data_IF_694315728813
#
_entry.id   IF_694315728813
#
_cell.length_a   1.000
_cell.length_b   1.000
_cell.length_c   1.000
_cell.angle_alpha   90.00
_cell.angle_beta   90.00
_cell.angle_gamma   90.00
#
_symmetry.space_group_name_H-M   'P 1'
#
loop_
_entity.id
_entity.type
_entity.pdbx_description
1 polymer ?
#
# COMPACT_ATOMS: atom_id res chain seq x y z
N UNK A 1 -21.09 21.90 3.55
CA UNK A 1 -19.87 20.59 4.11
C UNK A 1 -18.64 20.92 4.10
N UNK A 2 -18.05 21.63 5.19
CA UNK A 2 -16.49 22.13 5.19
C UNK A 2 -16.00 20.54 5.58
N UNK A 3 -15.24 20.10 4.41
CA UNK A 3 -14.39 18.98 4.53
C UNK A 3 -13.23 19.33 4.98
N UNK A 4 -13.09 19.06 6.33
CA UNK A 4 -11.73 18.78 7.27
C UNK A 4 -11.13 18.19 6.50
N UNK A 5 -9.85 18.88 5.12
CA UNK A 5 -8.77 17.57 4.77
C UNK A 5 -7.69 17.64 5.70
N UNK A 6 -7.90 16.33 6.46
CA UNK A 6 -7.25 16.31 7.63
C UNK A 6 -5.79 16.39 6.98
N UNK A 7 -4.64 17.55 7.25
CA UNK A 7 -3.24 17.33 6.36
C UNK A 7 -2.38 16.34 6.81
N UNK A 8 -1.59 15.66 5.78
CA UNK A 8 -1.50 14.56 5.94
C UNK A 8 0.17 14.72 5.92
N UNK A 9 1.25 14.52 7.05
CA UNK A 9 2.51 14.49 7.31
C UNK A 9 3.22 13.88 6.61
N UNK A 10 3.69 15.09 5.60
CA UNK A 10 4.74 14.85 4.58
C UNK A 10 5.76 13.59 4.85
N UNK A 11 6.69 13.32 6.08
CA UNK A 11 7.23 12.54 6.76
C UNK A 11 6.78 10.89 6.42
N UNK A 12 5.06 10.99 6.56
CA UNK A 12 4.30 9.65 6.35
C UNK A 12 4.31 9.16 4.98
N UNK A 13 3.44 10.12 4.00
CA UNK A 13 3.62 9.95 2.62
C UNK A 13 5.10 9.91 2.03
N UNK A 14 6.35 10.14 2.65
CA UNK A 14 7.99 9.90 1.96
C UNK A 14 8.37 8.54 2.50
N UNK A 15 7.84 8.32 3.47
CA UNK A 15 8.00 7.01 4.17
C UNK A 15 6.94 6.01 3.19
N UNK A 16 6.32 5.95 2.69
CA UNK A 16 5.21 5.35 2.05
C UNK A 16 6.23 5.35 0.82
N UNK A 17 5.96 6.64 0.15
CA UNK A 17 7.16 6.22 -1.27
C UNK A 17 8.28 5.36 -1.26
N UNK A 18 8.93 5.79 -0.41
CA UNK A 18 10.36 4.97 -0.25
C UNK A 18 10.24 3.86 0.23
N UNK A 19 8.90 3.51 0.50
CA UNK A 19 9.08 1.53 0.99
C UNK A 19 9.32 1.14 2.07
N UNK A 20 8.86 2.50 2.75
CA UNK A 20 9.79 2.04 4.62
C UNK A 20 8.48 2.17 5.00
N UNK A 21 7.29 2.11 4.51
CA UNK A 21 6.13 1.88 5.77
C UNK A 21 4.99 0.63 5.07
N UNK A 22 4.87 0.43 6.19
CA UNK A 22 4.03 -0.86 6.24
C UNK A 22 2.57 -0.58 6.76
N UNK A 23 1.57 -1.42 6.17
CA UNK A 23 0.26 -0.98 6.58
C UNK A 23 -0.23 -2.28 7.56
N UNK A 24 -1.08 -1.34 8.91
CA UNK A 24 -1.53 -2.82 9.77
C UNK A 24 -2.65 -2.59 9.96
N UNK A 25 -3.15 -3.55 9.08
CA UNK A 25 -4.68 -3.59 9.00
C UNK A 25 -5.46 -4.46 10.41
N UNK A 26 -6.66 -4.03 10.92
CA UNK A 26 -7.33 -4.27 11.66
C UNK A 26 -8.87 -4.49 11.55
N UNK A 27 -9.50 -5.32 12.32
CA UNK A 27 -11.10 -5.32 11.64
C UNK A 27 -11.99 -4.18 11.51
N UNK A 28 -11.73 -3.02 11.86
CA UNK A 28 -12.52 -1.50 11.65
C UNK A 28 -12.14 -1.16 10.29
N UNK A 29 -11.21 -1.63 9.14
CA UNK A 29 -10.61 -1.72 8.03
C UNK A 29 -12.46 -2.12 7.01
N UNK A 30 -12.74 -3.77 7.20
CA UNK A 30 -13.47 -4.69 6.91
C UNK A 30 -14.90 -4.11 7.27
N UNK A 31 -15.24 -3.33 8.20
CA UNK A 31 -15.91 -2.91 8.84
C UNK A 31 -17.60 -2.17 7.53
N UNK A 32 -16.47 -1.55 6.32
CA UNK A 32 -17.12 -1.01 5.22
C UNK A 32 -17.94 -2.36 4.48
N UNK A 33 -17.52 -3.33 4.59
CA UNK A 33 -17.85 -4.66 4.13
C UNK A 33 -18.95 -5.40 4.76
N UNK A 34 -19.18 -4.62 5.94
CA UNK A 34 -20.86 -5.33 7.17
C UNK A 34 -20.16 -6.35 7.70
N UNK A 35 -18.83 -6.85 7.72
CA UNK A 35 -17.76 -7.74 8.47
C UNK A 35 -18.01 -7.29 10.21
N UNK A 36 -18.05 -7.87 11.39
CA UNK A 36 -18.19 -7.75 12.62
C UNK A 36 -16.80 -7.17 12.82
N UNK A 37 -17.05 -6.38 13.82
CA UNK A 37 -15.75 -6.11 14.77
C UNK A 37 -15.43 -7.05 15.52
N UNK A 38 -14.18 -7.28 16.13
CA UNK A 38 -13.70 -8.84 17.37
C UNK A 38 -15.08 -9.03 18.39
N UNK A 39 -15.22 -7.65 18.79
CA UNK A 39 -16.40 -8.01 20.29
C UNK A 39 -17.86 -8.79 19.19
N UNK A 40 -18.27 -8.25 18.08
CA UNK A 40 -19.65 -8.97 17.76
C UNK A 40 -19.45 -10.10 16.73
N UNK A 41 -17.74 -10.42 16.41
CA UNK A 41 -17.30 -11.83 16.05
C UNK A 41 -17.20 -13.06 16.59
N UNK A 42 -17.32 -12.47 18.23
CA UNK A 42 -17.47 -13.48 19.40
C UNK A 42 -18.74 -13.71 19.61
N UNK A 43 -20.06 -12.75 19.65
CA UNK A 43 -21.29 -12.50 19.81
C UNK A 43 -21.71 -13.77 18.71
N UNK A 44 -21.41 -13.46 17.74
CA UNK A 44 -21.94 -14.17 16.21
C UNK A 44 -21.59 -16.11 16.71
N UNK A 45 -20.43 -16.19 16.88
CA UNK A 45 -20.06 -17.23 16.97
C UNK A 45 -20.84 -18.08 18.48
N UNK A 46 -20.82 -17.29 19.69
CA UNK A 46 -21.67 -17.59 20.84
C UNK A 46 -23.41 -17.88 20.35
N UNK A 47 -24.19 -16.71 19.17
CA UNK A 47 -24.98 -17.00 18.68
C UNK A 47 -25.47 -18.97 17.88
N UNK A 48 -23.85 -19.12 17.18
CA UNK A 48 -24.06 -20.00 16.04
C UNK A 48 -23.93 -21.58 17.04
N UNK A 49 -23.50 -21.57 18.26
CA UNK A 49 -23.56 -22.62 18.98
C UNK A 49 -24.97 -23.27 19.02
N UNK A 50 -25.22 -24.97 18.60
CA UNK A 50 -26.03 -25.30 19.25
C UNK A 50 -27.18 -25.14 20.46
N UNK A 51 -28.19 -24.85 20.73
CA UNK A 51 -29.22 -24.45 21.52
C UNK A 51 -28.78 -25.64 23.00
N UNK A 52 -28.87 -26.83 22.94
CA UNK A 52 -28.15 -27.84 24.23
C UNK A 52 -27.10 -27.22 24.51
N UNK A 53 -25.87 -27.02 24.04
CA UNK A 53 -24.28 -26.30 24.39
C UNK A 53 -24.58 -25.13 24.82
N UNK A 54 -25.12 -23.78 23.43
CA UNK A 54 -25.54 -22.76 23.94
C UNK A 54 -26.36 -22.52 25.60
N UNK A 55 -27.27 -23.36 25.71
CA UNK A 55 -27.97 -23.11 27.23
C UNK A 55 -27.10 -23.35 28.57
N UNK A 56 -25.90 -24.43 27.99
CA UNK A 56 -25.15 -25.23 29.28
C UNK A 56 -24.24 -23.68 29.48
N UNK A 57 -23.61 -22.94 28.83
CA UNK A 57 -22.76 -22.02 28.53
C UNK A 57 -23.24 -20.74 28.78
N UNK A 58 -24.17 -20.29 28.23
CA UNK A 58 -25.65 -19.04 28.46
C UNK A 58 -25.33 -18.28 29.83
N UNK A 59 -25.38 -18.47 31.08
CA UNK A 59 -25.27 -17.51 31.70
C UNK A 59 -23.91 -16.69 32.29
N UNK A 60 -22.67 -17.94 31.82
CA UNK A 60 -21.02 -17.55 31.34
C UNK A 60 -21.02 -16.68 30.17
N UNK A 61 -21.68 -16.81 29.13
CA UNK A 61 -21.51 -16.02 27.98
C UNK A 61 -22.11 -14.53 27.70
N UNK A 62 -23.50 -14.96 28.68
CA UNK A 62 -24.45 -13.53 28.92
C UNK A 62 -23.18 -12.75 30.15
N UNK A 63 -22.76 -12.85 30.96
CA UNK A 63 -22.10 -12.20 32.15
C UNK A 63 -20.37 -11.97 31.34
N UNK A 64 -20.00 -12.34 30.28
CA UNK A 64 -18.79 -12.14 29.90
C UNK A 64 -19.31 -11.03 28.47
N UNK A 65 -20.18 -11.26 27.96
CA UNK A 65 -20.31 -10.26 26.77
C UNK A 65 -20.87 -9.27 26.79
N UNK A 66 -21.79 -9.26 28.18
CA UNK A 66 -22.48 -7.98 28.11
C UNK A 66 -24.20 -8.03 27.73
N UNK A 67 -24.86 -6.82 27.72
CA UNK A 67 -26.08 -6.35 27.23
C UNK A 67 -25.23 -6.43 25.31
N UNK A 68 -26.70 -6.87 24.56
CA UNK A 68 -26.02 -6.92 23.36
C UNK A 68 -26.13 -5.03 22.81
N UNK A 69 -26.38 -4.44 23.59
CA UNK A 69 -26.15 -2.80 23.20
C UNK A 69 -24.87 -2.23 23.64
N UNK A 70 -24.50 -2.21 24.45
CA UNK A 70 -22.83 -2.30 25.36
C UNK A 70 -21.47 -2.53 24.25
N UNK A 71 -21.39 -2.24 23.44
CA UNK A 71 -19.73 -2.36 22.62
C UNK A 71 -18.80 -1.92 23.60
N UNK A 72 -18.81 -2.38 24.74
CA UNK A 72 -17.81 -1.96 26.16
C UNK A 72 -17.93 -3.65 26.63
N UNK A 73 -17.55 -4.50 26.83
CA UNK A 73 -17.03 -5.63 27.17
C UNK A 73 -15.39 -5.48 27.46
N UNK A 74 -15.32 -5.33 28.29
CA UNK A 74 -13.38 -5.42 28.64
C UNK A 74 -12.87 -6.63 27.39
N UNK A 75 -11.30 -5.71 27.07
CA UNK A 75 -11.01 -6.53 26.33
C UNK A 75 -11.10 -8.28 26.82
N UNK A 76 -10.75 -8.58 28.25
CA UNK A 76 -9.97 -9.55 28.94
C UNK A 76 -11.29 -10.57 28.98
N UNK A 77 -12.88 -9.65 29.29
CA UNK A 77 -13.70 -10.92 29.15
C UNK A 77 -14.08 -11.20 27.51
N UNK A 78 -13.90 -10.52 27.14
CA UNK A 78 -14.15 -11.19 25.43
C UNK A 78 -12.99 -12.02 24.39
N UNK A 79 -11.70 -12.00 25.72
CA UNK A 79 -10.49 -12.94 25.47
C UNK A 79 -11.18 -14.34 26.03
N UNK A 80 -11.87 -14.22 27.29
CA UNK A 80 -12.42 -15.38 28.63
C UNK A 80 -13.40 -16.41 27.85
N UNK A 81 -14.71 -15.32 26.97
CA UNK A 81 -15.81 -15.56 26.15
C UNK A 81 -15.09 -16.76 24.69
N UNK A 82 -14.00 -15.82 24.05
CA UNK A 82 -13.45 -16.65 23.04
C UNK A 82 -12.46 -17.71 23.69
N UNK A 83 -12.10 -18.29 24.52
CA UNK A 83 -11.45 -19.66 25.15
C UNK A 83 -12.65 -20.36 25.21
N UNK A 84 -13.83 -19.72 26.15
CA UNK A 84 -14.93 -20.83 26.29
C UNK A 84 -15.34 -21.23 25.31
N UNK A 85 -16.03 -20.63 24.05
CA UNK A 85 -16.23 -20.90 22.92
C UNK A 85 -15.78 -21.83 22.09
N UNK A 86 -13.88 -21.71 22.22
CA UNK A 86 -13.04 -22.52 21.55
C UNK A 86 -12.83 -23.93 22.23
N UNK A 87 -12.96 -23.94 23.43
CA UNK A 87 -13.24 -25.25 24.74
C UNK A 87 -14.23 -26.21 23.94
N UNK A 88 -15.69 -25.34 24.07
CA UNK A 88 -16.68 -25.99 23.84
C UNK A 88 -16.65 -26.49 22.05
N UNK A 89 -16.11 -25.52 21.10
CA UNK A 89 -16.61 -26.16 20.26
C UNK A 89 -15.29 -26.72 19.64
N UNK A 90 -14.36 -26.74 19.71
CA UNK A 90 -13.04 -27.50 19.17
C UNK A 90 -12.32 -26.61 17.93
N UNK A 91 -11.37 -27.08 17.68
CA UNK A 91 -10.75 -26.12 16.89
C UNK A 91 -11.07 -25.86 15.23
N UNK A 92 -11.27 -27.52 14.70
CA UNK A 92 -12.21 -27.10 13.37
C UNK A 92 -13.64 -26.77 13.50
N UNK A 93 -14.72 -26.83 14.25
CA UNK A 93 -15.63 -26.38 14.41
C UNK A 93 -15.63 -25.00 14.20
N UNK A 94 -15.02 -24.34 15.47
CA UNK A 94 -15.06 -23.26 15.61
C UNK A 94 -14.19 -22.52 14.43
N UNK A 95 -13.21 -22.97 13.79
CA UNK A 95 -12.71 -22.72 12.07
C UNK A 95 -13.82 -22.67 11.01
N UNK A 96 -14.95 -23.48 10.80
CA UNK A 96 -15.79 -23.35 9.82
C UNK A 96 -16.79 -22.38 10.40
N UNK A 97 -17.18 -22.00 11.87
CA UNK A 97 -18.35 -20.99 11.71
C UNK A 97 -17.68 -19.62 11.84
N UNK A 98 -16.07 -19.43 11.60
CA UNK A 98 -15.69 -18.21 11.75
C UNK A 98 -15.60 -17.79 10.33
N UNK A 99 -15.58 -19.27 9.68
CA UNK A 99 -15.89 -18.65 7.94
C UNK A 99 -16.87 -18.67 7.63
N UNK A 100 -18.20 -19.26 8.05
CA UNK A 100 -19.39 -19.22 7.82
C UNK A 100 -19.49 -17.38 7.66
N UNK A 101 -19.32 -17.20 9.43
CA UNK A 101 -19.47 -15.74 9.96
C UNK A 101 -18.89 -14.58 8.86
N UNK A 102 -18.04 -14.65 8.61
CA UNK A 102 -16.76 -13.84 8.02
C UNK A 102 -17.23 -13.84 6.52
N UNK A 103 -18.02 -14.37 6.04
CA UNK A 103 -18.33 -14.85 4.60
C UNK A 103 -18.84 -13.70 4.42
N UNK A 104 -18.32 -12.99 3.32
CA UNK A 104 -19.11 -12.14 2.27
C UNK A 104 -18.87 -12.54 0.57
N UNK A 105 -20.45 -12.80 0.00
CA UNK A 105 -20.69 -13.08 -0.99
C UNK A 105 -20.87 -12.02 -2.34
N UNK A 106 -20.48 -10.57 -1.93
CA UNK A 106 -20.90 -9.54 -2.91
C UNK A 106 -20.35 -8.56 -1.71
N UNK A 107 -19.16 -7.42 -2.59
CA UNK A 107 -18.58 -6.50 -1.76
C UNK A 107 -19.10 -5.34 -2.49
N UNK A 108 -19.88 -4.48 -1.29
CA UNK A 108 -20.23 -3.35 -1.24
C UNK A 108 -18.98 -2.21 -2.31
N UNK A 109 -19.47 -1.06 -3.13
CA UNK A 109 -18.84 -0.58 -3.73
C UNK A 109 -17.73 0.17 -2.84
N UNK A 110 -18.09 0.84 -1.80
CA UNK A 110 -17.10 1.45 -1.01
C UNK A 110 -16.20 0.39 -0.27
N UNK A 111 -16.27 -0.94 -0.09
CA UNK A 111 -15.32 -1.58 0.26
C UNK A 111 -14.16 -1.72 -1.06
N UNK A 112 -14.82 -1.99 -1.96
CA UNK A 112 -14.10 -2.03 -3.26
C UNK A 112 -13.16 -0.63 -3.58
N UNK A 113 -13.60 0.05 -3.56
CA UNK A 113 -12.86 1.42 -3.44
C UNK A 113 -11.82 1.09 -2.54
N UNK A 114 -12.22 0.93 -1.33
CA UNK A 114 -11.12 0.92 0.06
C UNK A 114 -9.85 0.28 -0.20
N UNK A 115 -10.04 -1.17 -0.88
CA UNK A 115 -8.99 -2.07 -1.37
C UNK A 115 -8.35 -1.78 -2.53
N UNK A 116 -9.17 -0.91 -3.13
CA UNK A 116 -8.29 0.13 -4.53
C UNK A 116 -7.24 0.51 -3.49
N UNK A 117 -7.94 1.77 -2.80
CA UNK A 117 -6.73 2.76 -2.15
C UNK A 117 -5.59 1.67 -1.37
N UNK A 118 -6.26 1.02 -0.71
CA UNK A 118 -5.17 0.10 0.20
C UNK A 118 -3.80 -0.68 -0.50
N UNK A 119 -4.49 -1.69 -1.54
CA UNK A 119 -3.74 -2.45 -2.56
C UNK A 119 -2.78 -1.11 -3.94
N UNK A 120 -3.54 -0.10 -3.96
CA UNK A 120 -2.44 1.33 -4.85
C UNK A 120 -1.96 1.95 -4.08
N UNK A 121 -1.58 1.61 -2.45
CA UNK A 121 -0.76 2.42 -1.54
C UNK A 121 0.70 1.82 -1.75
N UNK A 122 1.70 2.38 -2.10
CA UNK A 122 3.25 1.30 -2.59
C UNK A 122 3.47 0.94 -0.97
N UNK A 123 2.92 -0.03 -0.24
CA UNK A 123 3.30 -0.27 1.33
C UNK A 123 4.27 -1.28 0.64
N UNK A 124 5.19 -1.49 2.09
CA UNK A 124 6.11 -2.11 1.85
C UNK A 124 5.89 -4.10 1.90
N UNK A 125 4.84 -3.97 3.17
CA UNK A 125 3.55 -5.05 3.12
C UNK A 125 2.46 -4.56 3.88
N UNK A 126 1.61 -5.14 3.66
CA UNK A 126 0.55 -5.33 4.80
C UNK A 126 0.33 -6.66 5.94
N UNK A 127 -0.15 -5.86 7.18
CA UNK A 127 -0.06 -6.89 7.92
C UNK A 127 -1.31 -6.53 8.54
N UNK A 128 -1.80 -7.99 8.99
CA UNK A 128 -3.24 -8.45 9.83
C UNK A 128 -3.22 -8.93 10.81
N UNK A 129 -4.48 -8.02 11.86
CA UNK A 129 -5.09 -9.71 12.45
C UNK A 129 -5.83 -10.06 12.00
N UNK A 130 -6.84 -9.70 10.93
CA UNK A 130 -8.04 -10.09 10.65
C UNK A 130 -7.90 -11.63 9.94
N UNK A 131 -9.11 -12.03 10.18
CA UNK A 131 -9.54 -13.68 9.55
C UNK A 131 -10.47 -13.41 8.49
N UNK A 132 -10.85 -12.31 8.45
CA UNK A 132 -11.68 -12.54 7.13
C UNK A 132 -10.72 -12.41 5.67
N UNK A 133 -11.58 -12.99 4.67
CA UNK A 133 -11.26 -13.38 3.36
C UNK A 133 -10.55 -12.07 2.42
N UNK A 134 -10.76 -10.17 2.69
CA UNK A 134 -10.63 -9.65 1.88
C UNK A 134 -8.98 -9.62 1.80
N UNK A 135 -8.25 -9.56 2.49
CA UNK A 135 -6.87 -9.71 2.46
C UNK A 135 -5.99 -10.95 2.56
N UNK A 136 -6.36 -11.88 1.81
CA UNK A 136 -6.24 -13.30 1.65
C UNK A 136 -4.53 -13.21 1.38
N UNK A 137 -3.53 -13.83 2.93
CA UNK A 137 -2.59 -13.68 2.62
C UNK A 137 -1.89 -15.31 3.45
N UNK A 138 -0.60 -15.06 3.96
CA UNK A 138 -0.06 -16.18 4.10
C UNK A 138 0.31 -16.21 5.70
N UNK A 139 0.09 -17.15 6.57
CA UNK A 139 0.59 -16.86 7.90
C UNK A 139 1.64 -16.58 8.69
N UNK A 140 2.49 -16.05 9.45
CA UNK A 140 3.48 -15.18 9.80
C UNK A 140 4.76 -16.73 9.84
N UNK A 141 5.15 -16.95 9.33
CA UNK A 141 6.23 -17.97 8.86
C UNK A 141 7.48 -17.15 8.61
N UNK A 142 8.40 -17.91 8.72
CA UNK A 142 10.54 -17.44 8.89
C UNK A 142 10.53 -17.05 7.10
N UNK A 143 9.80 -17.54 6.40
CA UNK A 143 10.56 -17.27 4.96
C UNK A 143 9.26 -16.78 4.67
N UNK A 144 8.52 -15.72 5.41
CA UNK A 144 7.31 -14.47 5.05
C UNK A 144 8.16 -13.39 5.65
N UNK A 145 8.39 -13.22 6.82
CA UNK A 145 9.57 -11.97 7.68
C UNK A 145 10.90 -12.09 6.64
N UNK A 146 11.40 -13.38 6.08
CA UNK A 146 12.50 -13.37 5.14
C UNK A 146 12.36 -12.59 3.81
N UNK A 147 11.39 -12.98 3.64
CA UNK A 147 11.25 -12.13 2.48
C UNK A 147 11.15 -10.75 2.40
N UNK A 148 10.22 -10.25 3.53
CA UNK A 148 9.78 -8.85 4.10
C UNK A 148 11.32 -8.07 4.14
N UNK A 149 12.28 -8.70 5.19
CA UNK A 149 13.46 -7.86 5.50
C UNK A 149 14.17 -7.99 4.34
N UNK A 150 14.27 -8.47 3.47
CA UNK A 150 15.36 -9.18 2.45
C UNK A 150 14.60 -8.24 1.22
N UNK A 151 13.80 -7.10 1.68
CA UNK A 151 13.51 -6.25 -0.14
C UNK A 151 13.49 -4.70 -0.27
N UNK A 152 15.27 -5.68 -0.80
CA UNK A 152 16.26 -4.56 -1.41
C UNK A 152 15.84 -3.98 -2.86
N UNK A 153 15.00 -4.63 -3.15
CA UNK A 153 13.92 -4.52 -3.90
C UNK A 153 12.95 -3.55 -4.62
N UNK A 154 12.59 -2.64 -3.54
CA UNK A 154 11.46 -1.85 -3.62
C UNK A 154 11.60 -1.29 -4.69
N UNK A 155 9.80 -1.33 -5.21
CA UNK A 155 9.80 -0.05 -6.28
C UNK A 155 8.14 0.24 -6.24
N UNK A 156 7.57 1.65 -6.10
CA UNK A 156 6.56 1.92 -5.89
C UNK A 156 5.49 1.44 -7.48
N UNK A 157 6.27 0.78 -8.35
CA UNK A 157 5.93 0.26 -9.84
C UNK A 157 6.01 -0.88 -9.64
N UNK A 158 5.32 -1.65 -8.53
CA UNK A 158 5.55 -3.07 -8.44
C UNK A 158 4.11 -3.45 -9.24
N UNK A 159 4.06 -5.08 -9.80
CA UNK A 159 3.08 -5.18 -10.13
C UNK A 159 1.65 -5.41 -9.46
N UNK A 160 1.90 -5.85 -8.43
CA UNK A 160 0.92 -5.58 -7.71
C UNK A 160 -0.40 -4.21 -7.68
N UNK A 161 1.08 -3.31 -7.21
CA UNK A 161 0.29 -1.75 -7.17
C UNK A 161 0.12 -1.20 -8.54
N UNK A 162 0.63 -1.76 -9.41
CA UNK A 162 0.12 -1.28 -10.72
C UNK A 162 -1.43 -1.95 -11.68
N UNK A 163 -1.58 -3.77 -11.33
CA UNK A 163 -2.70 -4.33 -11.12
C UNK A 163 -3.79 -3.57 -10.90
N UNK A 164 -3.59 -3.62 -9.12
CA UNK A 164 -4.78 -2.33 -8.21
C UNK A 164 -5.00 -1.15 -9.60
N UNK A 165 -4.31 -0.56 -9.43
CA UNK A 165 -4.23 0.72 -10.60
C UNK A 165 -4.92 0.19 -11.94
N UNK A 166 -4.65 -0.83 -12.75
CA UNK A 166 -5.49 -0.94 -13.88
C UNK A 166 -6.75 -1.10 -13.73
N UNK A 167 -7.34 -1.36 -12.28
CA UNK A 167 -7.89 -2.10 -12.32
C UNK A 167 -9.07 -3.41 -12.44
N UNK A 168 -7.74 -4.46 -13.24
CA UNK A 168 -7.93 -5.65 -13.27
C UNK A 168 -8.12 -6.55 -12.73
N UNK A 169 -9.01 -7.44 -12.54
CA UNK A 169 -9.52 -8.23 -11.50
C UNK A 169 -8.34 -8.78 -11.12
N UNK A 170 -8.10 -8.76 -9.59
CA UNK A 170 -7.67 -9.31 -9.23
C UNK A 170 -8.13 -10.92 -8.58
N UNK A 171 -8.08 -11.66 -8.56
CA UNK A 171 -7.77 -12.76 -7.53
C UNK A 171 -6.75 -12.68 -6.64
N UNK A 172 -7.33 -11.69 -6.08
CA UNK A 172 -6.81 -11.49 -4.22
C UNK A 172 -5.69 -12.71 -3.84
N UNK A 173 -6.87 -14.31 -4.15
CA UNK A 173 -6.47 -15.48 -3.68
C UNK A 173 -4.88 -15.82 -3.95
N UNK A 174 -4.49 -15.56 -5.78
CA UNK A 174 -3.39 -15.50 -6.05
C UNK A 174 -1.80 -14.24 -6.30
N UNK A 175 -2.83 -13.19 -6.28
CA UNK A 175 -1.51 -11.93 -6.37
C UNK A 175 -1.07 -11.85 -4.56
N UNK A 176 -2.05 -11.99 -3.94
CA UNK A 176 -0.98 -11.62 -2.35
C UNK A 176 -0.06 -12.93 -2.20
N UNK A 177 -0.40 -14.27 -2.92
CA UNK A 177 0.17 -15.58 -2.12
C UNK A 177 1.24 -15.34 -3.29
N UNK A 178 1.50 -15.37 -4.24
CA UNK A 178 2.27 -15.47 -5.51
C UNK A 178 2.80 -14.48 -5.45
N UNK A 179 2.46 -13.27 -5.11
CA UNK A 179 3.13 -11.77 -5.44
C UNK A 179 4.47 -12.27 -4.66
N UNK A 180 5.65 -11.93 -5.00
CA UNK A 180 7.26 -12.00 -4.21
C UNK A 180 7.22 -10.41 -3.77
N UNK A 181 6.70 -9.37 -4.19
CA UNK A 181 7.41 -8.12 -3.90
C UNK A 181 6.22 -7.40 -3.10
N UNK A 182 5.16 -8.26 -2.41
CA UNK A 182 4.39 -7.45 -1.71
C UNK A 182 3.76 -8.24 -0.70
N UNK A 183 3.91 -8.73 0.53
CA UNK A 183 3.60 -9.88 1.45
C UNK A 183 2.57 -9.42 1.69
N UNK A 184 1.49 -10.09 2.24
CA UNK A 184 0.18 -10.02 3.00
C UNK A 184 0.12 -11.10 3.99
N UNK A 185 0.40 -10.65 5.51
CA UNK A 185 1.03 -11.55 6.64
C UNK A 185 0.02 -11.27 7.40
N UNK A 186 -1.22 -12.51 7.68
CA UNK A 186 -2.28 -12.81 8.59
C UNK A 186 -1.21 -12.82 10.03
N UNK A 187 -1.49 -12.17 10.81
CA UNK A 187 -0.93 -12.18 12.12
C UNK A 187 -1.61 -13.14 13.02
N UNK A 188 -2.77 -13.42 13.46
CA UNK A 188 -3.27 -14.24 13.58
C UNK A 188 -3.70 -15.37 12.76
N UNK A 189 -3.20 -15.90 11.65
CA UNK A 189 -3.26 -17.02 10.87
C UNK A 189 -4.91 -16.80 10.00
N UNK A 190 -4.71 -17.85 9.48
CA UNK A 190 -5.69 -17.80 7.92
C UNK A 190 -6.60 -19.20 8.38
N UNK A 191 -8.10 -18.60 8.05
CA UNK A 191 -9.18 -19.88 7.93
C UNK A 191 -8.50 -20.81 6.96
N UNK A 192 -7.95 -20.82 6.20
CA UNK A 192 -7.97 -21.61 4.77
C UNK A 192 -6.71 -22.85 5.80
N UNK A 193 -5.65 -22.68 7.02
CA UNK A 193 -5.03 -23.34 7.89
C UNK A 193 -5.38 -23.08 9.42
N UNK A 194 -6.35 -24.06 9.58
CA UNK A 194 -6.69 -23.69 10.91
C UNK A 194 -5.45 -24.45 12.13
N UNK A 195 -4.66 -25.09 11.82
CA UNK A 195 -3.11 -24.73 12.72
C UNK A 195 -2.69 -23.35 13.13
N UNK A 196 -2.94 -22.79 12.05
CA UNK A 196 -2.63 -21.58 12.20
C UNK A 196 -3.36 -20.30 13.06
N UNK A 197 -4.28 -20.82 13.07
CA UNK A 197 -5.82 -19.86 13.73
C UNK A 197 -5.12 -19.66 15.52
N UNK A 198 -5.25 -18.08 15.61
CA UNK A 198 -5.43 -17.48 16.96
C UNK A 198 -6.47 -16.90 17.10
N UNK A 199 -7.27 -17.39 17.68
CA UNK A 199 -8.51 -16.92 18.03
C UNK A 199 -8.65 -16.78 19.64
N UNK A 200 -7.66 -17.86 20.31
CA UNK A 200 -8.03 -17.50 21.67
C UNK A 200 -6.41 -17.07 22.41
N UNK A 201 -6.68 -16.70 23.64
CA UNK A 201 -5.22 -16.11 24.46
C UNK A 201 -4.75 -17.12 24.73
N UNK A 202 -4.99 -18.48 24.70
CA UNK A 202 -3.92 -20.36 24.94
C UNK A 202 -2.91 -19.83 23.74
N UNK A 203 -3.61 -20.03 22.66
CA UNK A 203 -3.38 -19.57 21.13
C UNK A 203 -2.34 -18.58 20.73
N UNK A 204 -2.75 -17.75 21.33
CA UNK A 204 -1.81 -16.32 21.15
C UNK A 204 -0.79 -16.39 21.81
N UNK A 205 -0.73 -16.78 22.75
CA UNK A 205 0.74 -17.16 24.08
C UNK A 205 1.51 -18.30 23.49
N UNK A 206 1.15 -19.02 22.85
CA UNK A 206 1.15 -20.11 22.13
C UNK A 206 2.25 -19.97 20.61
N UNK A 207 2.00 -19.04 20.01
CA UNK A 207 2.29 -18.30 19.01
C UNK A 207 3.59 -17.60 19.28
N UNK A 208 3.30 -16.55 20.08
CA UNK A 208 4.11 -15.75 20.62
C UNK A 208 5.71 -16.42 21.73
N UNK A 209 5.27 -17.32 22.52
CA UNK A 209 6.37 -17.88 22.92
C UNK A 209 7.06 -19.02 22.36
N UNK A 210 6.13 -20.02 22.13
CA UNK A 210 6.45 -21.09 21.56
C UNK A 210 7.50 -20.88 19.93
N UNK A 211 7.23 -19.81 19.43
CA UNK A 211 7.94 -19.62 18.34
C UNK A 211 8.65 -17.94 18.30
N UNK A 212 9.94 -18.21 18.98
CA UNK A 212 10.85 -16.87 19.30
C UNK A 212 10.86 -16.50 17.22
N UNK A 213 11.00 -17.22 16.50
CA UNK A 213 11.62 -16.27 15.19
C UNK A 213 10.52 -15.31 15.26
N UNK A 214 9.29 -15.63 15.13
CA UNK A 214 8.31 -15.01 14.70
C UNK A 214 8.09 -14.10 15.68
N UNK A 215 8.15 -14.03 16.83
CA UNK A 215 7.96 -11.92 17.61
C UNK A 215 9.77 -11.28 17.42
N UNK A 216 10.73 -12.43 17.14
CA UNK A 216 11.77 -11.66 16.54
C UNK A 216 11.34 -10.71 15.35
N UNK A 217 10.69 -11.73 14.51
CA UNK A 217 10.66 -10.78 13.12
C UNK A 217 9.67 -9.81 12.92
N UNK A 218 8.62 -9.95 13.89
CA UNK A 218 7.55 -8.76 14.00
C UNK A 218 8.37 -7.82 14.83
N UNK A 219 9.18 -7.78 15.60
CA UNK A 219 10.20 -6.61 16.41
C UNK A 219 10.55 -6.21 15.47
N UNK A 220 11.52 -6.65 14.73
CA UNK A 220 12.48 -6.34 13.46
C UNK A 220 11.89 -5.44 12.63
N UNK A 221 10.36 -5.40 11.95
CA UNK A 221 9.28 -5.72 11.42
C UNK A 221 9.29 -4.17 11.33
N UNK A 222 8.71 -4.09 12.98
CA UNK A 222 8.07 -2.31 13.49
C UNK A 222 9.54 -1.68 13.87
N UNK A 223 10.63 -2.36 14.39
CA UNK A 223 11.60 -1.43 14.50
C UNK A 223 12.18 -0.85 13.27
N UNK A 224 11.82 -1.48 11.76
CA UNK A 224 12.77 -1.00 10.47
C UNK A 224 12.14 -0.54 9.62
N UNK A 225 10.50 -0.07 9.75
CA UNK A 225 9.59 0.23 8.66
C UNK A 225 8.63 1.13 10.12
N UNK A 226 7.91 2.47 9.19
CA UNK A 226 6.86 3.29 9.66
C UNK A 226 5.75 2.42 9.68
N UNK A 227 4.76 2.40 10.46
CA UNK A 227 3.62 1.45 10.56
C UNK A 227 2.55 2.31 10.72
N UNK A 228 1.49 2.32 9.48
CA UNK A 228 0.25 2.97 9.38
C UNK A 228 -0.65 1.60 10.06
N UNK A 229 -1.10 2.44 11.17
CA UNK A 229 -2.30 1.74 11.88
C UNK A 229 -3.90 2.18 10.63
N UNK A 230 -4.88 0.96 10.64
CA UNK A 230 -5.85 1.46 9.37
C UNK A 230 -6.70 0.21 10.24
N UNK A 231 -7.84 1.10 10.83
CA UNK A 231 -9.26 0.10 11.12
C UNK A 231 -8.38 -0.57 12.40
N UNK A 232 -7.65 0.01 13.22
CA UNK A 232 -7.04 -0.96 14.05
C UNK A 232 -7.49 -0.05 15.27
N UNK A 233 -8.01 -0.93 16.66
CA UNK A 233 -9.01 -0.40 17.63
C UNK A 233 -7.54 0.13 18.72
N UNK A 234 -6.26 -0.01 18.65
CA UNK A 234 -5.31 0.14 19.91
C UNK A 234 -5.45 -0.35 20.87
N UNK A 235 -6.18 -1.66 21.46
CA UNK A 235 -6.51 -1.98 21.97
C UNK A 235 -5.84 -3.78 22.49
N UNK A 236 -5.59 -3.99 21.30
CA UNK A 236 -4.58 -5.26 21.55
C UNK A 236 -3.55 -5.05 22.28
N UNK A 237 -3.32 -5.26 23.85
CA UNK A 237 -2.38 -5.17 24.69
C UNK A 237 -1.28 -5.23 24.42
N UNK A 238 -1.12 -6.91 23.83
CA UNK A 238 0.56 -7.03 23.25
C UNK A 238 1.37 -6.21 22.29
N UNK A 239 0.33 -6.18 21.50
CA UNK A 239 1.01 -5.31 20.24
C UNK A 239 1.21 -4.05 20.85
N UNK A 240 0.60 -3.02 21.79
CA UNK A 240 0.63 -1.85 22.92
C UNK A 240 2.07 -2.07 23.34
N UNK A 241 2.20 -3.54 23.99
CA UNK A 241 3.51 -3.63 24.94
C UNK A 241 5.01 -3.29 23.90
N UNK A 242 4.73 -4.60 23.19
CA UNK A 242 5.72 -4.82 22.11
C UNK A 242 5.98 -2.97 21.67
N UNK A 243 4.93 -2.56 21.27
CA UNK A 243 5.32 -0.82 20.64
C UNK A 243 5.96 -0.32 21.93
N UNK A 244 4.99 0.15 22.88
CA UNK A 244 6.17 0.86 24.12
C UNK A 244 7.44 0.40 24.48
N UNK A 245 7.96 -1.43 24.20
CA UNK A 245 9.34 -1.77 24.47
C UNK A 245 9.90 -1.27 23.31
N UNK A 246 9.92 -0.70 22.15
CA UNK A 246 10.30 -0.15 21.05
C UNK A 246 10.51 1.48 21.15
N UNK A 247 9.11 1.87 21.57
CA UNK A 247 10.01 3.14 21.76
C UNK A 247 10.78 3.40 23.15
N UNK A 248 10.53 2.71 24.41
CA UNK A 248 11.66 2.71 25.09
C UNK A 248 13.16 2.55 24.55
N UNK A 249 13.32 1.25 23.78
CA UNK A 249 14.70 1.20 23.29
C UNK A 249 15.23 2.38 22.43
N UNK A 250 14.31 3.30 21.12
CA UNK A 250 14.22 4.28 20.68
C UNK A 250 14.73 5.49 21.38
N UNK A 251 14.19 5.49 22.61
CA UNK A 251 14.25 7.27 23.47
C UNK A 251 15.10 6.40 24.19
N UNK A 252 16.10 6.31 24.33
CA UNK A 252 17.40 5.92 25.27
C UNK A 252 18.33 7.31 24.95
N UNK A 253 17.65 8.19 24.80
CA UNK A 253 18.71 9.36 25.16
C UNK A 253 17.98 10.14 25.77
N UNK A 254 18.66 10.85 27.05
CA UNK A 254 17.94 11.61 27.96
C UNK A 254 17.47 12.70 27.80
N UNK A 255 15.99 12.83 27.97
CA UNK A 255 14.77 13.79 27.71
C UNK A 255 15.77 15.07 27.56
N UNK A 256 15.61 16.31 26.35
CA UNK A 256 16.05 17.18 26.60
C UNK A 256 15.84 17.93 27.76
N UNK A 257 16.36 18.22 28.50
CA UNK A 257 16.43 18.98 29.36
C UNK A 257 15.78 20.03 28.91
N UNK A 258 14.62 20.62 29.35
CA UNK A 258 13.50 21.72 29.68
C UNK A 258 14.13 23.23 28.89
N UNK A 259 14.72 23.45 28.49
CA UNK A 259 15.70 24.91 28.60
C UNK A 259 15.01 25.58 27.31
N UNK A 260 15.37 26.72 27.45
CA UNK A 260 14.78 27.74 26.21
C UNK A 260 15.18 27.45 25.14
N UNK A 261 15.85 26.00 24.47
CA UNK A 261 16.18 25.34 23.34
C UNK A 261 15.18 24.45 23.07
N UNK A 262 14.00 24.33 23.63
CA UNK A 262 12.95 22.92 23.01
C UNK A 262 11.97 23.66 22.10
N UNK A 263 12.52 24.79 21.54
CA UNK A 263 12.43 24.84 19.82
C UNK A 263 12.71 24.71 19.12
N UNK A 264 13.89 24.27 19.26
CA UNK A 264 14.86 23.92 18.32
C UNK A 264 14.16 23.12 17.10
N UNK A 265 14.59 23.48 15.66
CA UNK A 265 13.89 22.73 14.62
C UNK A 265 14.44 21.20 14.48
N UNK A 266 15.69 21.57 14.93
CA UNK A 266 16.32 19.91 14.79
C UNK A 266 16.15 18.98 15.83
N UNK A 267 15.58 19.21 17.21
CA UNK A 267 14.87 18.10 17.84
C UNK A 267 13.60 17.92 17.72
N UNK A 268 12.71 19.03 16.69
CA UNK A 268 11.36 18.53 16.52
C UNK A 268 12.07 17.34 15.54
N UNK A 269 12.77 17.52 14.85
CA UNK A 269 13.00 16.18 13.79
C UNK A 269 13.65 14.86 14.21
N UNK A 270 14.12 15.15 15.70
CA UNK A 270 14.52 14.07 16.46
C UNK A 270 12.80 13.04 16.67
N UNK A 271 12.10 13.63 16.50
CA UNK A 271 10.99 13.07 17.22
C UNK A 271 9.61 12.92 16.17
N UNK A 272 10.77 11.90 15.05
CA UNK A 272 9.37 11.28 13.96
C UNK A 272 8.47 10.72 14.85
N UNK A 273 7.28 10.55 14.65
CA UNK A 273 6.76 8.97 14.93
C UNK A 273 7.12 7.84 14.58
N UNK A 274 7.33 6.88 15.19
CA UNK A 274 7.44 5.46 14.69
C UNK A 274 6.21 4.79 14.14
N UNK A 275 5.38 5.08 14.21
CA UNK A 275 4.00 4.95 13.88
C UNK A 275 2.70 5.73 13.89
N UNK A 276 2.01 5.23 12.88
CA UNK A 276 0.81 6.70 12.48
C UNK A 276 -0.64 5.54 12.74
N UNK A 277 -1.97 6.54 12.79
CA UNK A 277 -2.87 5.33 13.34
C UNK A 277 -4.27 6.39 12.82
N UNK A 278 -5.11 6.02 11.90
CA UNK A 278 -6.08 6.46 11.26
C UNK A 278 -7.07 6.11 12.53
N UNK A 279 -7.28 7.05 13.43
CA UNK A 279 -8.45 7.34 14.65
C UNK A 279 -9.54 8.02 14.23
N UNK A 280 -10.87 6.94 15.12
CA UNK A 280 -11.93 7.66 15.06
C UNK A 280 -12.38 8.49 16.03
N UNK A 281 -13.08 9.84 16.29
CA UNK A 281 -13.83 10.34 17.08
C UNK A 281 -12.22 10.92 18.46
N UNK A 282 -11.46 11.08 18.00
CA UNK A 282 -10.05 11.08 19.45
C UNK A 282 -10.35 12.58 19.36
N UNK A 283 -10.37 12.68 20.77
CA UNK A 283 -9.74 13.94 21.42
C UNK A 283 -8.52 14.61 21.35
N UNK A 284 -8.67 16.26 21.62
CA UNK A 284 -7.21 16.35 21.38
C UNK A 284 -6.29 16.05 22.96
N UNK A 285 -7.13 15.93 23.77
CA UNK A 285 -5.86 15.74 24.98
C UNK A 285 -5.62 14.23 24.45
N UNK A 286 -6.19 13.19 24.11
CA UNK A 286 -5.83 12.22 23.68
C UNK A 286 -5.05 12.06 22.51
N UNK A 287 -5.10 12.79 21.51
CA UNK A 287 -3.96 12.83 20.57
C UNK A 287 -2.46 13.57 21.14
N UNK A 288 -3.06 14.65 22.02
CA UNK A 288 -1.39 14.70 22.32
C UNK A 288 -0.89 13.76 23.46
N UNK A 289 -1.45 13.09 23.94
CA UNK A 289 -0.80 12.32 24.71
C UNK A 289 -0.43 10.91 23.84
N UNK A 290 -1.03 10.57 22.80
CA UNK A 290 -0.41 9.02 21.63
C UNK A 290 0.79 9.85 21.17
N UNK A 291 0.73 11.04 20.75
CA UNK A 291 1.96 12.10 20.10
C UNK A 291 2.87 11.95 21.08
N UNK A 292 2.99 12.20 22.11
CA UNK A 292 3.71 12.81 23.30
C UNK A 292 4.46 11.48 23.82
N UNK A 293 3.50 10.23 24.44
CA UNK A 293 3.86 9.56 25.28
C UNK A 293 3.93 8.07 24.88
N UNK A 294 3.08 7.96 23.04
CA UNK A 294 3.10 6.39 22.45
C UNK A 294 4.03 6.86 21.50
N UNK A 295 4.47 8.04 20.64
CA UNK A 295 5.20 7.72 19.94
C UNK A 295 4.09 7.48 18.31
N UNK A 296 3.25 8.22 18.51
CA UNK A 296 2.18 7.54 17.69
C UNK A 296 1.67 8.65 17.17
N UNK A 297 2.14 9.40 15.41
CA UNK A 297 1.40 10.11 14.92
C UNK A 297 -0.44 9.48 14.59
N UNK A 298 -1.27 10.60 14.49
CA UNK A 298 -2.52 10.57 14.69
C UNK A 298 -2.97 11.21 13.77
N UNK A 299 -3.96 10.10 12.67
CA UNK A 299 -4.45 11.08 11.63
C UNK A 299 -6.04 11.12 12.15
N UNK A 300 -6.71 11.96 12.33
CA UNK A 300 -8.10 11.80 13.44
C UNK A 300 -9.11 11.90 12.30
N UNK A 301 -10.14 11.25 12.03
CA UNK A 301 -11.69 11.10 11.12
C UNK A 301 -12.89 11.50 12.19
N UNK A 302 -13.82 11.97 12.06
CA UNK A 302 -15.07 12.21 12.47
C UNK A 302 -16.31 11.09 12.48
N UNK A 303 -16.97 10.51 13.15
CA UNK A 303 -18.01 9.66 12.43
C UNK A 303 -19.42 10.46 13.24
N UNK A 304 -20.26 10.08 12.57
CA UNK A 304 -21.93 10.88 12.85
C UNK A 304 -22.31 10.34 14.06
N UNK A 305 -23.81 10.90 14.43
CA UNK A 305 -23.58 10.58 16.42
C UNK A 305 -23.99 9.41 16.57
N UNK A 306 -24.09 8.78 15.41
CA UNK A 306 -24.54 7.25 15.37
C UNK A 306 -22.97 6.47 14.94
N UNK A 307 -22.11 6.89 15.41
CA UNK A 307 -20.54 6.47 14.97
C UNK A 307 -20.94 5.27 13.74
N UNK A 308 -21.53 5.36 12.41
CA UNK A 308 -21.81 4.78 11.70
C UNK A 308 -21.28 5.17 10.57
N UNK A 309 -20.86 6.66 10.11
CA UNK A 309 -20.32 7.09 8.96
C UNK A 309 -18.42 7.08 8.92
N UNK A 310 -18.12 6.14 8.48
CA UNK A 310 -16.60 6.20 8.70
C UNK A 310 -16.21 6.64 6.95
N UNK A 311 -16.74 7.95 6.54
CA UNK A 311 -16.56 8.55 5.35
C UNK A 311 -15.25 8.86 5.49
N UNK A 312 -14.47 10.15 6.41
CA UNK A 312 -13.74 10.48 6.98
C UNK A 312 -12.02 9.17 6.79
N UNK A 313 -12.56 8.22 7.09
CA UNK A 313 -11.73 7.14 7.04
C UNK A 313 -11.13 6.94 6.00
N UNK A 314 -12.48 6.60 4.41
CA UNK A 314 -12.31 6.70 3.28
C UNK A 314 -11.38 8.00 2.71
N UNK A 315 -11.72 9.16 2.77
CA UNK A 315 -11.29 10.00 2.52
C UNK A 315 -9.71 10.53 2.74
N UNK A 316 -9.21 10.16 4.02
CA UNK A 316 -7.73 10.24 4.80
C UNK A 316 -7.09 8.76 3.83
N UNK A 317 -7.58 8.09 3.34
CA UNK A 317 -6.97 6.72 2.71
C UNK A 317 -7.07 7.16 1.18
N UNK A 318 -8.26 7.83 1.03
CA UNK A 318 -7.92 8.46 -0.48
C UNK A 318 -7.04 9.38 -0.99
N UNK A 319 -6.75 10.41 -0.18
CA UNK A 319 -5.41 11.66 0.15
C UNK A 319 -3.72 10.56 -0.07
N UNK A 320 -4.12 9.61 0.97
CA UNK A 320 -2.54 9.33 0.92
C UNK A 320 -2.74 8.26 -0.39
N UNK A 321 -3.52 7.63 -0.89
CA UNK A 321 -3.11 7.10 -2.20
C UNK A 321 -3.09 8.05 -3.44
N UNK A 322 -3.74 9.50 -3.33
CA UNK A 322 -3.56 10.08 -4.60
C UNK A 322 -2.23 10.56 -4.50
N UNK A 323 -1.41 11.26 -3.51
CA UNK A 323 -0.09 11.51 -2.87
C UNK A 323 0.62 10.34 -3.02
N UNK A 324 0.59 9.06 -2.98
CA UNK A 324 2.12 8.31 -2.72
C UNK A 324 1.46 7.32 -4.22
N UNK A 325 0.05 6.81 -4.95
CA UNK A 325 -0.31 5.91 -5.85
C UNK A 325 1.03 6.48 -7.27
N UNK A 326 1.78 5.64 -7.45
CA UNK A 326 2.28 5.93 -9.07
C UNK A 326 1.64 5.97 -9.85
N UNK A 327 0.50 6.01 -10.43
CA UNK A 327 -0.35 5.91 -11.69
C UNK A 327 -1.17 7.04 -11.32
N UNK A 328 -1.55 7.27 -10.07
CA UNK A 328 -2.13 8.63 -9.94
C UNK A 328 -1.30 10.24 -10.09
N UNK A 329 -0.03 9.44 -9.37
CA UNK A 329 0.96 10.42 -9.45
C UNK A 329 1.50 11.11 -10.78
N UNK A 330 1.61 9.81 -11.78
CA UNK A 330 2.17 10.07 -13.09
C UNK A 330 1.59 10.57 -13.99
N UNK A 331 -0.31 10.34 -13.87
CA UNK A 331 -1.33 11.51 -14.31
C UNK A 331 -1.92 12.56 -14.03
N UNK A 332 -0.79 13.32 -12.96
CA UNK A 332 -0.84 14.69 -12.41
C UNK A 332 0.20 15.16 -13.24
N UNK A 333 1.32 14.81 -13.34
CA UNK A 333 2.91 14.71 -14.00
C UNK A 333 2.30 15.11 -15.53
N UNK A 334 1.52 14.10 -16.30
CA UNK A 334 1.15 14.37 -17.09
C UNK A 334 -0.12 14.98 -17.79
N UNK A 335 -0.24 15.61 -17.05
CA UNK A 335 -1.78 16.55 -17.19
C UNK A 335 -1.62 18.02 -17.83
N UNK A 336 -0.71 18.46 -18.41
CA UNK A 336 -0.29 19.32 -18.85
C UNK A 336 0.93 19.11 -19.72
N UNK A 337 1.27 17.58 -19.59
CA UNK A 337 3.06 17.58 -20.51
C UNK A 337 2.19 16.65 -21.70
N UNK A 338 3.35 16.68 -22.63
CA UNK A 338 3.37 15.47 -23.76
C UNK A 338 4.41 15.03 -24.53
N UNK A 339 4.39 13.52 -24.53
CA UNK A 339 5.22 12.37 -24.43
C UNK A 339 4.94 12.07 -25.94
N UNK A 340 6.19 11.87 -26.85
CA UNK A 340 6.15 11.23 -27.25
C UNK A 340 6.76 10.16 -27.78
N UNK A 341 6.42 8.60 -28.76
CA UNK A 341 6.58 7.41 -28.23
C UNK A 341 6.94 6.96 -29.51
N UNK A 342 8.31 6.57 -29.88
CA UNK A 342 8.85 5.83 -31.08
C UNK A 342 8.54 4.65 -30.66
N UNK A 343 7.65 3.70 -31.62
CA UNK A 343 7.75 2.41 -31.29
C UNK A 343 7.02 2.14 -32.68
N UNK A 344 7.82 1.44 -33.53
CA UNK A 344 7.52 0.32 -34.72
C UNK A 344 6.41 -0.89 -34.63
N UNK A 345 6.42 -1.04 -33.36
CA UNK A 345 5.49 -2.35 -32.56
C UNK A 345 4.65 -2.49 -31.45
N UNK A 346 4.18 -1.33 -31.61
CA UNK A 346 3.20 -1.20 -30.38
C UNK A 346 2.32 -2.39 -29.68
N UNK A 347 2.30 -3.06 -29.67
CA UNK A 347 1.97 -4.51 -29.09
C UNK A 347 2.90 -4.86 -28.28
N UNK A 348 4.19 -4.67 -28.32
CA UNK A 348 5.05 -5.06 -27.50
C UNK A 348 5.10 -4.45 -25.94
N UNK A 349 4.51 -3.18 -26.04
CA UNK A 349 4.65 -2.55 -25.16
C UNK A 349 2.95 -1.93 -24.56
N UNK A 350 2.05 -2.98 -24.90
CA UNK A 350 1.06 -2.57 -24.94
C UNK A 350 0.22 -2.31 -23.12
N UNK A 351 1.37 -2.97 -22.33
CA UNK A 351 0.81 -2.77 -20.86
C UNK A 351 1.55 -1.08 -20.37
N UNK A 352 2.57 -0.84 -20.64
CA UNK A 352 3.19 0.39 -20.55
C UNK A 352 2.26 1.75 -21.20
N UNK A 353 1.93 1.68 -22.47
CA UNK A 353 0.50 2.35 -23.06
C UNK A 353 -0.58 2.32 -22.15
N UNK A 354 -1.31 1.21 -21.73
CA UNK A 354 -2.05 1.31 -20.87
C UNK A 354 -1.85 1.79 -19.83
N UNK A 355 -0.95 1.57 -18.84
CA UNK A 355 -0.25 2.73 -17.61
C UNK A 355 -0.47 3.97 -18.24
N UNK A 356 0.18 4.53 -19.11
CA UNK A 356 0.11 5.47 -19.10
C UNK A 356 -0.92 6.03 -19.65
N UNK A 357 -2.12 5.82 -19.88
CA UNK A 357 -3.51 6.04 -20.64
C UNK A 357 -4.40 5.78 -19.16
N UNK A 358 -3.96 4.75 -18.41
CA UNK A 358 -4.99 4.81 -17.30
C UNK A 358 -4.26 5.79 -16.07
N UNK A 359 -2.71 5.96 -16.29
CA UNK A 359 -2.70 7.54 -15.39
C UNK A 359 -3.63 8.76 -15.95
N UNK A 360 -3.55 9.25 -17.18
CA UNK A 360 -4.58 10.40 -17.41
C UNK A 360 -5.87 10.27 -17.48
N UNK A 361 -6.19 8.84 -17.15
CA UNK A 361 -7.76 8.39 -17.30
C UNK A 361 -8.17 8.85 -15.88
N UNK A 362 -7.30 8.31 -14.39
CA UNK A 362 -7.34 8.41 -13.08
C UNK A 362 -7.67 9.83 -12.53
N UNK A 363 -6.62 10.86 -13.58
CA UNK A 363 -6.45 12.31 -13.34
C UNK A 363 -7.72 13.06 -13.84
N UNK A 364 -8.22 13.44 -15.18
CA UNK A 364 -8.71 13.54 -15.86
C UNK A 364 -10.23 12.82 -15.91
N UNK A 365 -10.69 11.76 -15.88
CA UNK A 365 -11.80 11.22 -16.11
C UNK A 365 -11.72 10.32 -17.15
N UNK A 366 -12.59 9.16 -17.50
CA UNK A 366 -12.77 8.69 -18.27
C UNK A 366 -12.66 9.09 -19.66
N UNK A 367 -13.83 10.16 -20.20
CA UNK A 367 -13.66 11.08 -21.51
C UNK A 367 -12.37 11.49 -21.93
N UNK A 368 -11.73 11.87 -21.39
CA UNK A 368 -10.20 12.31 -21.47
C UNK A 368 -9.41 11.72 -22.83
N UNK A 369 -9.03 12.51 -23.77
CA UNK A 369 -8.49 11.87 -24.71
C UNK A 369 -7.45 12.07 -24.84
N UNK A 370 -6.44 10.48 -24.63
CA UNK A 370 -5.51 10.42 -24.15
C UNK A 370 -4.30 11.23 -25.26
N UNK A 371 -4.68 10.83 -26.38
CA UNK A 371 -3.67 11.26 -27.79
C UNK A 371 -3.33 12.73 -27.54
N UNK A 372 -3.25 13.96 -26.53
CA UNK A 372 -2.63 14.78 -26.67
C UNK A 372 -1.51 14.55 -25.99
N UNK A 373 -1.65 13.86 -24.79
CA UNK A 373 -0.40 13.43 -23.82
C UNK A 373 0.37 12.57 -24.39
N UNK A 374 0.22 11.88 -25.14
CA UNK A 374 0.77 10.64 -25.95
C UNK A 374 0.56 10.40 -27.32
N UNK A 375 1.52 11.04 -27.86
CA UNK A 375 1.47 10.81 -29.19
C UNK A 375 2.83 9.81 -29.94
N UNK A 376 2.22 8.93 -30.83
CA UNK A 376 2.58 7.85 -31.11
C UNK A 376 3.67 8.24 -32.59
N UNK A 377 4.72 7.62 -32.64
CA UNK A 377 5.78 7.44 -34.47
C UNK A 377 5.70 5.89 -33.96
N UNK A 378 5.59 5.70 -35.42
CA UNK A 378 5.96 4.05 -35.82
C UNK A 378 7.39 4.12 -36.40
N UNK A 379 7.86 5.01 -36.92
CA UNK A 379 9.63 5.36 -37.59
C UNK A 379 10.24 6.74 -37.08
N UNK A 380 11.56 6.70 -37.49
CA UNK A 380 12.21 7.53 -36.76
C UNK A 380 12.08 9.01 -37.64
N UNK A 381 11.70 8.80 -39.18
CA UNK A 381 11.27 9.87 -40.24
C UNK A 381 10.02 10.99 -39.38
N UNK A 382 9.34 10.04 -39.34
CA UNK A 382 7.63 10.74 -38.47
C UNK A 382 7.73 11.13 -37.01
N UNK A 383 9.08 10.21 -36.14
CA UNK A 383 9.17 10.89 -34.54
C UNK A 383 9.60 12.73 -34.56
N UNK A 384 10.98 12.64 -36.04
CA UNK A 384 11.32 13.78 -35.94
C UNK A 384 10.86 14.95 -36.60
N UNK A 385 9.57 14.71 -37.74
CA UNK A 385 8.77 15.76 -38.33
C UNK A 385 8.03 15.91 -37.06
N UNK A 386 7.47 15.04 -36.33
CA UNK A 386 6.64 15.73 -35.07
C UNK A 386 7.44 16.45 -34.01
N UNK A 387 8.76 16.43 -33.83
CA UNK A 387 9.51 16.87 -32.63
C UNK A 387 9.51 18.31 -33.12
N UNK A 388 9.50 18.86 -34.62
CA UNK A 388 9.29 19.65 -35.35
C UNK A 388 8.53 20.75 -35.16
N UNK A 389 7.26 20.15 -35.02
CA UNK A 389 6.05 20.87 -35.01
C UNK A 389 5.52 21.66 -33.42
N UNK A 390 5.14 22.69 -33.23
CA UNK A 390 4.47 23.32 -32.01
C UNK A 390 3.20 22.42 -31.95
N UNK A 391 2.61 22.20 -30.76
CA UNK A 391 3.36 21.87 -29.44
C UNK A 391 4.26 20.58 -29.55
N UNK A 392 5.36 21.98 -28.94
CA UNK A 392 6.52 20.59 -28.51
C UNK A 392 6.23 19.40 -27.81
N UNK A 393 7.33 18.80 -27.16
CA UNK A 393 7.10 17.47 -26.36
C UNK A 393 8.10 17.69 -25.14
N UNK A 394 7.63 17.43 -24.05
CA UNK A 394 8.44 17.45 -22.66
C UNK A 394 9.05 15.99 -22.92
N UNK A 395 9.01 15.18 -23.33
CA UNK A 395 10.04 13.95 -23.19
C UNK A 395 9.56 13.09 -24.37
N UNK A 396 10.68 11.97 -25.09
CA UNK A 396 10.98 11.20 -25.83
C UNK A 396 11.28 9.94 -25.56
N UNK A 397 10.22 9.15 -25.69
CA UNK A 397 10.17 7.83 -25.45
C UNK A 397 10.69 6.92 -26.85
N UNK A 398 11.75 6.28 -26.93
CA UNK A 398 12.08 5.68 -28.28
C UNK A 398 12.50 3.88 -28.10
N UNK A 399 12.11 3.58 -28.71
CA UNK A 399 12.14 1.15 -28.81
C UNK A 399 13.92 1.60 -29.38
N UNK A 400 14.58 0.92 -28.91
CA UNK A 400 16.09 0.61 -29.74
C UNK A 400 16.05 0.24 -31.11
N UNK A 401 15.11 -1.03 -31.47
CA UNK A 401 15.12 -1.48 -32.53
C UNK A 401 16.31 -2.17 -33.32
N UNK A 402 16.01 -2.63 -34.22
CA UNK A 402 16.91 -3.68 -34.97
C UNK A 402 17.05 -3.54 -36.61
N UNK A 403 17.95 -2.56 -36.84
CA UNK A 403 18.37 -2.44 -38.52
C UNK A 403 17.21 -1.57 -39.24
N UNK A 404 16.37 -1.31 -38.57
CA UNK A 404 15.44 -0.70 -39.81
C UNK A 404 15.53 0.75 -39.98
N UNK A 405 16.39 1.58 -39.43
CA UNK A 405 16.34 2.48 -39.59
C UNK A 405 17.12 3.36 -41.21
N UNK A 406 17.14 4.46 -41.14
CA UNK A 406 18.38 4.57 -42.53
C UNK A 406 19.65 4.22 -42.71
N UNK A 407 20.38 3.42 -43.96
CA UNK A 407 21.53 3.51 -43.47
C UNK A 407 21.86 1.58 -42.46
N UNK A 408 21.29 1.43 -42.38
CA UNK A 408 20.58 -0.39 -41.20
C UNK A 408 20.81 0.17 -39.34
N UNK A 409 20.81 1.73 -39.60
CA UNK A 409 20.67 1.79 -37.91
C UNK A 409 19.54 0.81 -37.23
N UNK A 410 19.47 1.20 -35.91
CA UNK A 410 17.92 0.84 -35.11
C UNK A 410 17.70 2.39 -35.53
N UNK A 411 16.33 2.34 -34.91
CA UNK A 411 15.49 3.39 -34.79
C UNK A 411 16.00 4.23 -33.89
N UNK A 412 16.39 4.02 -32.87
CA UNK A 412 16.32 4.62 -31.67
C UNK A 412 17.86 5.38 -31.75
N UNK A 413 19.26 4.24 -32.47
CA UNK A 413 19.97 5.31 -33.04
C UNK A 413 20.10 6.35 -33.82
N UNK A 414 18.91 6.11 -34.94
CA UNK A 414 18.89 6.92 -36.03
C UNK A 414 17.92 8.55 -35.38
N UNK A 415 17.44 8.16 -34.64
CA UNK A 415 16.44 9.43 -33.15
C UNK A 415 17.39 9.81 -32.93
N UNK A 416 18.15 9.41 -32.10
CA UNK A 416 19.23 10.07 -31.22
C UNK A 416 20.47 11.21 -32.11
N UNK A 417 20.93 10.38 -33.02
CA UNK A 417 21.60 10.89 -34.33
C UNK A 417 21.06 12.68 -35.00
N UNK A 418 19.97 12.33 -35.14
CA UNK A 418 19.19 13.32 -35.61
C UNK A 418 18.75 14.50 -34.64
N UNK A 419 18.34 13.81 -33.60
CA UNK A 419 18.13 15.06 -32.15
C UNK A 419 19.79 15.98 -31.95
N UNK A 420 20.39 15.14 -31.96
CA UNK A 420 21.91 15.54 -31.89
C UNK A 420 21.89 17.10 -32.88
N UNK A 421 22.15 16.21 -34.14
CA UNK A 421 21.92 17.49 -35.63
C UNK A 421 21.41 18.30 -35.15
N UNK A 422 19.98 18.76 -34.67
CA UNK A 422 18.90 19.79 -34.54
C UNK A 422 19.28 20.42 -32.94
N UNK A 423 19.58 20.05 -32.40
CA UNK A 423 20.56 20.64 -31.63
C UNK A 423 21.62 21.45 -31.51
N UNK A 424 22.14 20.79 -32.22
CA UNK A 424 23.26 21.65 -32.59
C UNK A 424 23.31 23.00 -33.83
N UNK A 425 21.90 22.86 -34.16
CA UNK A 425 21.82 24.12 -34.93
C UNK A 425 20.66 24.54 -34.33
N UNK A 426 20.84 24.32 -32.62
CA UNK A 426 19.96 25.80 -31.87
C UNK A 426 18.90 25.39 -31.23
N UNK A 427 18.11 24.28 -31.82
CA UNK A 427 17.02 23.74 -31.43
C UNK A 427 17.05 22.96 -30.58
N UNK A 428 15.95 23.36 -29.13
CA UNK A 428 15.30 22.88 -27.76
C UNK A 428 14.92 21.58 -28.41
N UNK A 429 15.78 20.76 -27.97
CA UNK A 429 14.92 19.17 -28.36
C UNK A 429 15.07 18.41 -26.62
N UNK A 430 13.55 17.80 -26.61
CA UNK A 430 12.71 16.97 -25.78
C UNK A 430 14.40 15.96 -25.08
N UNK A 431 14.33 15.57 -23.89
CA UNK A 431 15.14 14.70 -23.65
C UNK A 431 14.55 12.60 -24.00
N UNK A 432 15.58 12.07 -24.38
CA UNK A 432 15.08 11.07 -25.37
C UNK A 432 15.58 9.67 -24.18
N UNK A 433 14.59 9.19 -23.79
CA UNK A 433 14.86 7.94 -23.14
C UNK A 433 14.59 6.78 -23.95
N UNK A 434 15.46 5.77 -24.00
CA UNK A 434 15.70 4.48 -24.56
C UNK A 434 15.33 3.11 -23.69
N UNK A 435 14.00 2.41 -24.32
CA UNK A 435 13.10 1.49 -23.75
C UNK A 435 13.16 0.63 -25.10
N UNK A 436 13.88 -0.57 -24.57
CA UNK A 436 14.09 -1.94 -25.42
C UNK A 436 14.15 -2.97 -24.32
N UNK A 437 13.93 -3.90 -25.43
CA UNK A 437 14.70 -5.56 -24.97
C UNK A 437 15.38 -6.11 -24.54
N UNK A 438 15.79 -6.88 -23.78
CA UNK A 438 16.99 -7.22 -22.91
C UNK A 438 17.76 -7.66 -23.66
N UNK A 439 18.23 -7.79 -24.64
CA UNK A 439 18.98 -8.22 -26.18
C UNK A 439 20.22 -7.34 -26.43
N UNK A 440 21.61 -7.83 -25.98
CA UNK A 440 22.69 -6.45 -26.02
C UNK A 440 22.39 -5.33 -25.01
N UNK A 441 21.62 -5.40 -23.74
CA UNK A 441 21.65 -4.25 -23.11
C UNK A 441 22.76 -3.49 -22.80
N UNK A 442 24.38 -4.03 -22.53
CA UNK A 442 25.16 -3.58 -22.56
C UNK A 442 25.89 -2.61 -22.84
N UNK A 443 25.84 -3.27 -24.43
CA UNK A 443 26.66 -2.34 -25.70
C UNK A 443 25.55 -1.28 -26.25
N UNK A 444 24.46 -1.55 -26.32
CA UNK A 444 23.02 -0.61 -26.70
C UNK A 444 23.11 0.05 -26.06
N UNK A 445 23.38 0.03 -24.18
CA UNK A 445 22.75 1.38 -23.30
C UNK A 445 24.26 2.02 -23.35
N UNK A 446 25.63 1.95 -23.57
CA UNK A 446 26.65 2.66 -23.51
C UNK A 446 26.39 3.19 -24.94
N UNK A 447 26.03 2.65 -26.49
CA UNK A 447 25.93 3.53 -27.53
C UNK A 447 24.78 4.42 -27.28
N UNK A 448 23.56 4.44 -26.84
CA UNK A 448 22.32 5.20 -26.67
C UNK A 448 22.86 6.28 -25.45
N UNK A 449 23.68 6.13 -24.57
CA UNK A 449 24.10 7.59 -23.40
C UNK A 449 24.82 7.90 -23.84
N UNK A 450 26.05 7.36 -25.14
CA UNK A 450 27.28 8.35 -25.78
C UNK A 450 26.55 9.17 -26.96
N UNK A 451 25.34 8.98 -27.21
CA UNK A 451 24.56 9.31 -28.45
C UNK A 451 23.54 10.39 -28.11
N UNK A 452 23.72 11.07 -26.60
CA UNK A 452 23.14 11.53 -25.62
C UNK A 452 21.57 11.46 -25.16
N UNK A 453 21.38 9.78 -25.25
CA UNK A 453 20.50 9.79 -24.32
C UNK A 453 20.33 9.72 -23.02
N UNK A 454 19.07 10.10 -21.93
CA UNK A 454 19.09 10.33 -20.84
C UNK A 454 19.55 8.98 -19.94
N UNK A 455 18.66 8.29 -20.58
CA UNK A 455 18.70 6.65 -19.89
C UNK A 455 18.34 5.32 -21.07
N UNK A 456 19.09 4.11 -20.83
CA UNK A 456 18.65 3.17 -21.22
C UNK A 456 18.02 2.02 -20.35
N UNK A 457 16.76 1.59 -20.16
CA UNK A 457 16.05 0.48 -19.83
C UNK A 457 15.39 -0.70 -20.36
N UNK A 458 15.03 -1.77 -19.91
CA UNK A 458 14.55 -2.78 -20.29
C UNK A 458 13.09 -3.30 -19.24
N UNK A 459 13.44 -2.33 -18.06
CA UNK A 459 12.90 -2.53 -16.96
C UNK A 459 11.67 -1.60 -16.82
N UNK A 460 10.44 -2.29 -16.92
CA UNK A 460 9.22 -0.95 -16.97
C UNK A 460 9.05 -0.04 -15.38
N UNK A 461 9.52 -0.61 -14.19
CA UNK A 461 9.26 -0.09 -13.21
C UNK A 461 10.67 1.51 -13.22
N UNK A 462 11.45 0.96 -13.93
CA UNK A 462 13.03 1.63 -13.77
C UNK A 462 12.62 2.99 -15.21
N UNK A 463 11.90 2.45 -16.25
CA UNK A 463 11.08 3.49 -17.42
C UNK A 463 9.58 4.73 -16.09
N UNK A 464 9.17 3.97 -15.49
CA UNK A 464 8.63 4.66 -15.23
C UNK A 464 8.87 5.68 -14.09
N UNK A 465 9.97 5.09 -13.23
CA UNK A 465 10.51 5.85 -12.61
C UNK A 465 11.39 7.15 -13.14
N UNK A 466 11.94 7.17 -14.48
CA UNK A 466 12.45 7.98 -15.19
C UNK A 466 11.69 8.83 -15.83
N UNK A 467 10.62 8.59 -16.23
CA UNK A 467 9.15 9.49 -16.73
C UNK A 467 9.05 10.37 -15.73
N UNK A 468 8.36 10.25 -14.56
CA UNK A 468 8.43 10.39 -13.22
C UNK A 468 8.53 11.64 -12.99
N UNK A 469 10.41 11.36 -12.62
CA UNK A 469 11.72 12.60 -12.47
C UNK A 469 11.45 13.32 -13.53
N UNK A 470 11.89 12.92 -14.99
CA UNK A 470 12.13 13.71 -15.84
C UNK A 470 10.89 14.66 -15.97
N UNK A 471 9.57 14.47 -15.38
CA UNK A 471 8.51 15.26 -16.16
C UNK A 471 8.05 16.27 -14.68
N UNK A 472 8.51 16.05 -13.43
CA UNK A 472 8.68 16.55 -12.38
C UNK A 472 9.99 17.50 -12.40
N UNK A 473 10.77 17.42 -12.81
CA UNK A 473 11.86 18.38 -13.31
C UNK A 473 11.91 19.34 -13.92
N UNK A 474 10.58 19.54 -15.00
CA UNK A 474 10.48 20.35 -15.93
C UNK A 474 9.37 21.12 -15.36
#
# INVERSE_FOLDING_TARGET
MVGITTEIDPRLLEDIRAGNCVAFVGAGFSAAAGLPSWPELVRRVARALPPEEFAAHRATLDQLLGPQESQHGSHRELEMAAQLLFDALGEERCRLLLRDTLRSDRLPPAMQQRLKHLLGIPFRAIVTTNFDPLLPGVPPDAIAYRRLLRSDRFSPWREATLRAALGLEMDLSRATIDAPDRPVIQLHGTLAHGSTLVFTRSQYRRRLYANPAYLTALKALLATSTVLFLGYSMRDAYLNELRAELIEAFQTGEPPVAGPAGNDPRLAQLRRPLAWAVLEDVSDVARAYYERHEGLGVLPYRTGPDHSDHSGFDGILGAIYSETNPVHRLGQLLRDRRLLWLDPSPEHNALGRRLLTEAVREVEGAASGVARHLVEASNCAEAVALIQQPPGFDMVLSHWGHGAGPGGMSNGEALLRATAGLRANGQPMPPVMIFAGSGHEAENRRRALQLGAIGFTSDWSRLMSVIERVLADV
#
